data_IF_515298078315
#
_entry.id   IF_515298078315
#
_cell.length_a   1.000
_cell.length_b   1.000
_cell.length_c   1.000
_cell.angle_alpha   90.00
_cell.angle_beta   90.00
_cell.angle_gamma   90.00
#
_symmetry.space_group_name_H-M   'P 1'
#
loop_
_entity.id
_entity.type
_entity.pdbx_description
1 polymer ?
#
# COMPACT_ATOMS: atom_id res chain seq x y z
N UNK A 1 29.05 -12.67 55.53
CA UNK A 1 29.95 -12.44 54.01
C UNK A 1 28.47 -13.41 53.21
N UNK A 2 27.73 -12.59 52.26
CA UNK A 2 26.90 -13.19 51.44
C UNK A 2 27.64 -12.28 50.12
N UNK A 3 28.16 -12.96 49.27
CA UNK A 3 28.71 -12.77 47.94
C UNK A 3 27.50 -12.81 46.73
N UNK A 4 27.51 -11.76 46.39
CA UNK A 4 26.18 -11.58 45.19
C UNK A 4 27.44 -12.04 44.31
N UNK A 5 26.58 -12.97 43.55
CA UNK A 5 26.80 -13.25 41.63
C UNK A 5 25.99 -12.12 41.46
N UNK A 6 26.84 -11.60 40.32
CA UNK A 6 26.28 -10.43 39.52
C UNK A 6 25.94 -11.45 38.07
N UNK A 7 25.07 -11.89 37.51
CA UNK A 7 25.05 -12.90 36.63
C UNK A 7 24.65 -11.21 35.11
N UNK A 8 25.82 -11.41 34.42
CA UNK A 8 25.90 -10.54 33.08
C UNK A 8 24.77 -11.31 32.20
N UNK A 9 23.62 -10.62 31.82
CA UNK A 9 22.90 -11.48 30.90
C UNK A 9 23.29 -10.39 29.57
N UNK A 10 24.11 -11.46 28.81
CA UNK A 10 24.82 -10.87 27.50
C UNK A 10 23.65 -10.84 26.51
N UNK A 11 22.90 -10.12 26.11
CA UNK A 11 22.12 -9.66 25.29
C UNK A 11 23.24 -9.86 23.65
N UNK A 12 22.70 -11.08 23.18
CA UNK A 12 23.13 -11.10 21.53
C UNK A 12 22.46 -10.29 20.81
N UNK A 13 22.52 -9.38 20.38
CA UNK A 13 21.85 -8.23 19.50
C UNK A 13 21.99 -8.88 18.25
N UNK A 14 21.61 -9.93 17.48
CA UNK A 14 21.54 -10.31 15.91
C UNK A 14 21.69 -8.85 15.16
N UNK A 15 22.32 -8.27 15.28
CA UNK A 15 22.72 -7.29 14.17
C UNK A 15 22.69 -8.05 12.24
N UNK A 16 21.37 -8.13 12.35
CA UNK A 16 21.05 -8.31 10.67
C UNK A 16 21.74 -6.95 10.70
N UNK A 17 22.47 -7.56 9.59
CA UNK A 17 23.40 -5.91 8.25
C UNK A 17 22.52 -6.11 7.92
N UNK A 18 21.33 -5.14 7.44
CA UNK A 18 20.84 -4.40 6.76
C UNK A 18 21.86 -3.78 6.08
N UNK A 19 22.31 -3.73 5.06
CA UNK A 19 23.13 -2.90 4.01
C UNK A 19 22.38 -1.67 3.70
N UNK A 20 23.15 -0.89 4.59
CA UNK A 20 22.89 0.71 4.17
C UNK A 20 21.94 1.12 3.66
N UNK A 21 20.94 1.84 4.19
CA UNK A 21 20.07 3.16 3.92
C UNK A 21 21.55 3.93 4.07
N UNK A 22 22.28 3.95 3.27
CA UNK A 22 23.17 5.22 2.83
C UNK A 22 22.53 6.08 2.21
N UNK A 23 22.28 7.33 3.30
CA UNK A 23 21.58 8.77 3.40
C UNK A 23 20.24 8.93 3.99
N UNK A 24 19.75 7.82 4.69
CA UNK A 24 18.37 8.06 5.24
C UNK A 24 17.22 8.04 4.43
N UNK A 25 17.19 8.00 3.03
CA UNK A 25 16.35 7.50 2.21
C UNK A 25 15.69 6.71 1.62
N UNK A 26 14.27 6.56 1.57
CA UNK A 26 13.37 4.86 0.60
C UNK A 26 14.43 4.62 -0.67
N UNK A 27 14.58 3.11 -0.08
CA UNK A 27 15.05 2.67 -1.18
C UNK A 27 14.16 3.09 -2.58
N UNK A 28 14.63 3.17 -4.05
CA UNK A 28 14.13 3.34 -5.07
C UNK A 28 13.02 2.09 -5.14
N UNK A 29 12.10 2.30 -5.68
CA UNK A 29 11.21 1.53 -5.96
C UNK A 29 10.78 0.74 -7.35
N UNK A 30 10.81 -0.29 -7.36
CA UNK A 30 10.84 -0.96 -8.72
C UNK A 30 9.87 -0.87 -9.34
N UNK A 31 9.42 -0.74 -10.53
CA UNK A 31 8.18 -0.68 -11.57
C UNK A 31 7.46 -2.21 -11.88
N UNK A 32 6.67 -2.26 -12.19
CA UNK A 32 5.59 -3.49 -12.14
C UNK A 32 6.35 -3.98 -13.16
N UNK A 33 6.74 -5.58 -13.76
CA UNK A 33 7.04 -5.55 -14.93
C UNK A 33 6.62 -5.72 -15.62
N UNK A 34 7.76 -5.93 -16.80
CA UNK A 34 6.38 -5.57 -18.23
C UNK A 34 5.86 -4.04 -18.51
N UNK A 35 5.86 -3.57 -17.44
CA UNK A 35 5.27 -1.83 -17.64
C UNK A 35 6.29 -1.30 -18.49
N UNK A 36 6.14 0.03 -18.95
CA UNK A 36 6.99 0.91 -19.76
C UNK A 36 8.36 1.42 -18.56
N UNK A 37 9.20 1.99 -19.05
CA UNK A 37 10.03 2.77 -17.85
C UNK A 37 9.45 4.42 -18.03
N UNK A 38 9.71 4.48 -16.64
CA UNK A 38 9.28 5.90 -16.70
C UNK A 38 10.78 6.93 -17.20
N UNK A 39 10.11 7.51 -17.68
CA UNK A 39 10.93 8.64 -18.43
C UNK A 39 11.64 9.95 -17.14
N UNK A 40 12.73 10.04 -17.52
CA UNK A 40 12.93 11.54 -16.19
C UNK A 40 13.02 12.61 -16.79
N UNK A 41 12.06 13.25 -16.09
CA UNK A 41 11.82 14.76 -16.42
C UNK A 41 11.57 16.13 -15.24
N UNK A 42 12.92 15.47 -14.38
CA UNK A 42 13.07 16.14 -13.03
C UNK A 42 12.37 17.80 -13.18
N UNK A 43 12.07 18.48 -14.25
CA UNK A 43 11.78 20.00 -14.38
C UNK A 43 10.54 19.60 -14.91
N UNK A 44 9.15 18.55 -15.11
CA UNK A 44 8.18 18.67 -15.32
C UNK A 44 7.26 19.20 -13.86
N UNK A 45 6.25 19.99 -14.10
CA UNK A 45 5.39 20.46 -13.25
C UNK A 45 3.57 20.03 -13.33
N UNK A 46 3.61 19.86 -14.91
CA UNK A 46 2.55 19.43 -15.08
C UNK A 46 2.77 17.93 -15.91
N UNK A 47 2.09 16.51 -15.07
CA UNK A 47 1.59 15.65 -15.40
C UNK A 47 0.63 14.91 -15.27
N UNK A 48 -0.07 13.73 -15.38
CA UNK A 48 -1.36 12.99 -14.98
C UNK A 48 -0.87 11.40 -14.56
N UNK A 49 -1.34 10.93 -13.39
CA UNK A 49 -1.11 9.65 -13.07
C UNK A 49 -2.52 9.07 -12.67
N UNK A 50 -2.80 7.94 -12.77
CA UNK A 50 -3.68 7.07 -12.02
C UNK A 50 -3.42 6.50 -10.90
N UNK A 51 -4.66 6.23 -10.24
CA UNK A 51 -4.00 5.26 -8.49
C UNK A 51 -5.39 4.58 -8.50
N UNK A 52 -5.04 3.35 -8.17
CA UNK A 52 -6.19 2.41 -7.67
C UNK A 52 -5.64 0.69 -7.16
N UNK A 53 -6.17 0.24 -6.71
CA UNK A 53 -5.92 -1.17 -5.84
C UNK A 53 -7.05 -1.80 -5.72
N UNK A 54 -6.48 -3.56 -5.25
CA UNK A 54 -7.58 -4.18 -5.23
C UNK A 54 -8.29 -5.40 -6.37
N UNK A 55 -7.35 -5.38 -6.86
CA UNK A 55 -7.86 -6.41 -8.39
C UNK A 55 -7.89 -7.62 -7.83
N UNK A 56 -7.20 -8.55 -6.73
CA UNK A 56 -7.27 -9.75 -7.25
C UNK A 56 -8.14 -10.83 -7.62
N UNK A 57 -7.90 -12.06 -8.34
CA UNK A 57 -8.42 -12.74 -8.44
C UNK A 57 -9.02 -13.69 -7.11
N UNK A 58 -10.44 -14.27 -7.69
CA UNK A 58 -11.02 -15.39 -6.78
C UNK A 58 -10.39 -16.31 -6.71
N UNK A 59 -9.87 -16.77 -5.70
CA UNK A 59 -9.34 -18.07 -4.96
C UNK A 59 -8.16 -18.36 -5.69
N UNK A 60 -8.39 -19.82 -6.39
CA UNK A 60 -7.70 -20.42 -7.32
C UNK A 60 -7.15 -20.00 -8.97
N UNK A 61 -8.06 -19.05 -9.37
CA UNK A 61 -8.36 -18.43 -10.47
C UNK A 61 -7.27 -17.40 -10.68
N UNK A 62 -6.24 -17.85 -12.17
CA UNK A 62 -5.39 -17.54 -12.71
C UNK A 62 -6.05 -16.07 -13.34
N UNK A 63 -7.30 -15.97 -14.29
CA UNK A 63 -7.74 -14.77 -14.38
C UNK A 63 -7.36 -13.42 -13.64
N UNK A 64 -7.27 -12.56 -14.05
CA UNK A 64 -7.74 -11.33 -13.37
C UNK A 64 -9.28 -11.21 -13.76
N UNK A 65 -9.91 -9.73 -12.57
CA UNK A 65 -11.08 -9.46 -13.13
C UNK A 65 -11.20 -8.58 -14.17
N UNK A 66 -11.97 -8.84 -15.25
CA UNK A 66 -12.47 -7.82 -16.33
C UNK A 66 -12.22 -6.40 -15.77
N UNK A 67 -12.95 -5.81 -14.84
CA UNK A 67 -12.55 -4.42 -14.21
C UNK A 67 -11.26 -3.83 -14.58
N UNK A 68 -10.03 -4.81 -14.05
CA UNK A 68 -8.48 -4.33 -14.12
C UNK A 68 -8.27 -3.94 -15.85
N UNK A 69 -8.48 -5.16 -16.80
CA UNK A 69 -8.52 -4.38 -18.01
C UNK A 69 -9.41 -3.59 -18.71
N UNK A 70 -10.63 -3.24 -18.32
CA UNK A 70 -11.14 -1.89 -18.23
C UNK A 70 -10.86 -0.65 -17.60
N UNK A 71 -9.65 -0.99 -16.64
CA UNK A 71 -9.28 0.09 -16.28
C UNK A 71 -7.97 0.81 -16.87
N UNK A 72 -7.32 -0.43 -16.79
CA UNK A 72 -6.09 -0.24 -17.71
C UNK A 72 -6.43 0.21 -19.44
N UNK A 73 -7.52 -0.22 -19.77
CA UNK A 73 -7.86 0.65 -21.26
C UNK A 73 -8.44 1.77 -21.03
N UNK A 74 -9.29 1.62 -20.29
CA UNK A 74 -10.18 3.49 -19.92
C UNK A 74 -8.91 4.61 -19.56
N UNK A 75 -8.09 4.14 -18.91
CA UNK A 75 -7.34 5.38 -18.03
C UNK A 75 -6.09 5.38 -19.54
N UNK A 76 -6.00 5.38 -20.40
CA UNK A 76 -5.65 5.79 -21.46
C UNK A 76 -6.15 7.14 -22.40
N UNK A 77 -7.03 7.20 -21.97
CA UNK A 77 -7.63 8.38 -22.93
C UNK A 77 -7.40 9.55 -21.91
N UNK A 78 -7.08 10.00 -20.93
CA UNK A 78 -6.31 10.42 -19.08
C UNK A 78 -4.35 10.82 -19.94
N UNK A 79 -4.00 9.77 -20.79
CA UNK A 79 -2.34 9.85 -20.79
C UNK A 79 -1.58 9.94 -19.68
N UNK A 80 -2.05 8.93 -18.79
CA UNK A 80 -0.80 9.05 -17.55
C UNK A 80 0.44 8.94 -18.11
N UNK A 81 1.02 9.27 -17.20
CA UNK A 81 2.65 9.16 -17.11
C UNK A 81 2.95 8.09 -16.45
N UNK A 82 2.56 7.75 -15.40
CA UNK A 82 2.28 6.14 -14.93
C UNK A 82 1.30 5.93 -13.74
N UNK A 83 1.14 4.68 -13.55
CA UNK A 83 0.07 4.02 -12.88
C UNK A 83 0.81 3.91 -11.14
N UNK A 84 0.19 4.19 -10.05
CA UNK A 84 -0.07 3.63 -8.61
C UNK A 84 -0.86 2.40 -7.92
N UNK A 85 -0.37 1.68 -7.81
CA UNK A 85 -1.21 0.08 -7.72
C UNK A 85 -0.99 -0.12 -5.95
N UNK A 86 -2.29 0.22 -5.50
CA UNK A 86 -2.38 0.17 -3.91
C UNK A 86 -2.83 -1.35 -3.78
N UNK A 87 -1.99 -2.14 -3.86
CA UNK A 87 -1.61 -3.61 -3.55
C UNK A 87 -3.11 -5.13 -3.89
N UNK A 88 -3.33 -5.84 -3.38
CA UNK A 88 -4.13 -6.70 -3.96
C UNK A 88 -4.06 -7.58 -5.07
N UNK A 89 -3.45 -7.80 -5.57
CA UNK A 89 -3.06 -8.19 -6.88
C UNK A 89 -2.94 -9.60 -7.71
N UNK A 90 -2.86 -10.13 -6.50
CA UNK A 90 -2.72 -11.35 -6.38
C UNK A 90 -4.26 -12.05 -5.40
N UNK A 91 -4.53 -12.93 -5.56
CA UNK A 91 -5.49 -13.88 -4.19
C UNK A 91 -4.93 -14.19 -3.16
N UNK A 92 -3.33 -14.48 -3.02
CA UNK A 92 -2.87 -14.96 -1.85
C UNK A 92 -3.48 -16.40 -1.27
N UNK A 93 -2.53 -16.94 -0.11
CA UNK A 93 -3.08 -17.76 0.38
C UNK A 93 -4.45 -17.38 1.38
N UNK A 94 -4.60 -16.20 1.50
CA UNK A 94 -5.90 -16.03 2.22
C UNK A 94 -7.40 -16.27 1.34
N UNK A 95 -7.62 -15.74 -0.10
CA UNK A 95 -8.33 -16.61 -0.51
C UNK A 95 -8.43 -17.66 -0.85
N UNK A 96 -7.89 -18.57 -1.27
CA UNK A 96 -7.96 -19.77 -1.15
C UNK A 96 -7.52 -20.82 -0.16
N UNK A 97 -7.26 -20.43 0.80
CA UNK A 97 -7.03 -21.58 2.02
C UNK A 97 -5.82 -22.66 1.74
N UNK A 98 -5.41 -23.74 2.54
CA UNK A 98 -4.70 -24.93 2.18
C UNK A 98 -4.17 -25.19 1.29
N UNK A 99 -4.80 -25.11 -0.14
CA UNK A 99 -4.58 -25.45 -1.44
C UNK A 99 -4.40 -24.48 -2.27
N UNK A 100 -3.81 -23.30 -2.04
CA UNK A 100 -3.41 -22.58 -2.91
C UNK A 100 -1.54 -23.04 -2.99
N UNK A 101 -1.09 -23.44 -4.40
CA UNK A 101 0.29 -23.46 -4.60
C UNK A 101 1.05 -22.40 -4.95
N UNK A 102 2.34 -22.85 -4.80
CA UNK A 102 3.12 -21.39 -5.53
C UNK A 102 3.28 -21.37 -6.82
N UNK A 103 3.04 -22.40 -7.61
CA UNK A 103 2.81 -22.43 -9.13
C UNK A 103 1.60 -21.30 -9.04
N UNK A 104 0.48 -21.39 -8.87
CA UNK A 104 -0.86 -20.89 -9.19
C UNK A 104 -0.71 -18.76 -8.35
N UNK A 105 0.28 -19.12 -7.81
CA UNK A 105 0.53 -17.75 -7.43
C UNK A 105 1.37 -16.79 -8.04
N UNK A 106 2.42 -17.62 -8.84
CA UNK A 106 3.43 -17.23 -10.00
C UNK A 106 2.35 -16.83 -11.59
N UNK A 107 1.70 -17.74 -11.34
CA UNK A 107 0.62 -17.18 -12.66
C UNK A 107 -0.06 -16.20 -12.17
N UNK A 108 -0.83 -16.01 -11.34
CA UNK A 108 -1.64 -14.85 -10.89
C UNK A 108 -0.46 -13.41 -11.32
N UNK A 109 1.00 -13.70 -10.62
CA UNK A 109 1.13 -12.63 -10.87
C UNK A 109 1.87 -12.23 -12.60
N UNK A 110 2.03 -13.40 -13.12
CA UNK A 110 2.24 -12.96 -14.55
C UNK A 110 1.40 -12.30 -15.06
N UNK A 111 0.20 -13.46 -15.01
CA UNK A 111 -1.01 -12.76 -15.37
C UNK A 111 -1.37 -11.16 -15.31
N UNK A 112 -1.29 -10.68 -13.86
CA UNK A 112 -1.39 -9.24 -13.53
C UNK A 112 -0.41 -8.59 -14.21
N UNK A 113 0.96 -8.89 -14.25
CA UNK A 113 1.91 -8.27 -14.76
C UNK A 113 1.87 -8.21 -16.81
N UNK A 114 1.34 -9.19 -17.16
CA UNK A 114 0.86 -8.93 -18.96
C UNK A 114 -0.62 -8.25 -19.15
N UNK A 115 -1.52 -7.73 -18.22
CA UNK A 115 -2.18 -7.11 -17.96
C UNK A 115 -1.97 -5.57 -17.79
N UNK A 116 -1.13 -5.36 -16.66
CA UNK A 116 -0.53 -3.82 -16.75
C UNK A 116 0.25 -3.52 -17.52
N UNK A 117 1.31 -4.24 -18.45
CA UNK A 117 1.73 -4.07 -19.50
C UNK A 117 0.96 -3.38 -20.68
N UNK A 118 -0.43 -3.78 -20.63
CA UNK A 118 -1.32 -3.18 -21.33
C UNK A 118 -1.51 -1.55 -21.06
N UNK A 119 -1.15 -1.41 -20.36
CA UNK A 119 -1.40 0.22 -19.80
C UNK A 119 -0.14 1.01 -20.74
N UNK A 120 0.67 0.90 -21.04
CA UNK A 120 1.90 0.94 -21.84
C UNK A 120 2.88 2.35 -21.39
N UNK A 121 2.38 2.43 -19.35
CA UNK A 121 2.69 3.06 -19.07
C UNK A 121 3.84 2.63 -17.66
N UNK A 122 5.05 3.10 -17.15
CA UNK A 122 5.05 2.24 -15.77
C UNK A 122 4.00 2.50 -14.61
N UNK A 123 4.19 1.22 -13.79
CA UNK A 123 3.05 1.09 -12.61
C UNK A 123 4.12 0.68 -11.47
N UNK A 124 3.47 1.80 -10.30
CA UNK A 124 4.43 1.39 -9.29
C UNK A 124 3.39 0.79 -8.09
N UNK A 125 3.75 -0.71 -7.73
CA UNK A 125 2.58 -1.01 -6.83
C UNK A 125 3.84 -1.37 -5.06
N UNK A 126 2.41 -0.68 -4.25
CA UNK A 126 2.72 -1.22 -2.69
C UNK A 126 2.07 -2.63 -2.51
N UNK A 127 2.80 -3.14 -1.29
CA UNK A 127 2.24 -4.76 -1.20
C UNK A 127 0.87 -4.38 -0.61
N UNK A 128 -0.06 -5.31 -0.78
CA UNK A 128 -1.17 -5.55 -0.27
C UNK A 128 -1.04 -6.86 1.16
N UNK A 129 -2.48 -7.33 1.91
CA UNK A 129 -2.63 -8.33 3.11
C UNK A 129 -2.42 -9.51 1.89
N UNK A 130 -3.00 -9.65 0.85
CA UNK A 130 -3.14 -10.65 -0.44
C UNK A 130 -1.49 -11.48 -1.11
N UNK A 131 -0.64 -10.55 -0.99
CA UNK A 131 0.77 -10.57 -1.08
C UNK A 131 1.75 -11.23 0.06
N UNK A 132 1.28 -10.55 0.87
CA UNK A 132 2.47 -11.10 2.34
C UNK A 132 1.43 -12.00 3.11
N UNK A 133 0.58 -12.25 3.37
CA UNK A 133 -0.02 -13.09 4.83
C UNK A 133 -0.38 -14.37 4.39
N UNK A 134 -0.30 -15.34 5.29
CA UNK A 134 -0.30 -16.76 5.24
C UNK A 134 -1.52 -16.74 6.16
N UNK A 135 -2.66 -17.34 6.14
CA UNK A 135 -3.28 -17.72 7.27
C UNK A 135 -3.02 -19.24 7.77
N UNK A 136 -2.70 -18.80 8.80
CA UNK A 136 -1.99 -19.88 9.65
C UNK A 136 -3.48 -20.57 10.61
N UNK A 137 -3.92 -21.33 9.78
CA UNK A 137 -5.19 -21.91 10.78
C UNK A 137 -4.57 -23.16 11.63
N UNK A 138 -3.66 -23.13 12.44
CA UNK A 138 -3.14 -23.88 13.42
C UNK A 138 -4.64 -23.78 14.53
N UNK A 139 -4.58 -25.07 15.32
CA UNK A 139 -6.21 -24.54 15.67
C UNK A 139 -6.14 -23.92 17.24
N UNK A 140 -5.19 -23.44 17.79
CA UNK A 140 -4.68 -22.44 18.27
C UNK A 140 -4.02 -21.21 18.70
N UNK A 141 -3.76 -20.72 17.08
CA UNK A 141 -2.88 -19.50 16.75
C UNK A 141 -3.52 -19.15 15.42
N UNK A 142 -4.45 -17.63 15.96
CA UNK A 142 -4.68 -16.92 15.09
C UNK A 142 -3.89 -15.79 14.74
N UNK A 143 -2.42 -16.36 14.64
CA UNK A 143 -1.49 -15.10 14.62
C UNK A 143 -1.38 -15.04 12.86
N UNK A 144 -1.84 -14.10 12.20
CA UNK A 144 -1.73 -13.76 10.86
C UNK A 144 -0.03 -13.44 10.43
N UNK A 145 1.12 -13.80 10.44
CA UNK A 145 2.03 -13.26 9.89
C UNK A 145 2.69 -13.48 8.20
N UNK A 146 3.25 -12.26 7.86
CA UNK A 146 3.70 -12.30 6.93
C UNK A 146 4.51 -13.68 6.24
N UNK A 147 4.27 -14.55 5.85
CA UNK A 147 4.95 -15.67 5.80
C UNK A 147 6.53 -14.82 4.69
N UNK A 148 7.64 -15.27 5.63
CA UNK A 148 9.03 -15.01 4.75
C UNK A 148 9.32 -15.95 3.10
N UNK A 149 7.94 -16.51 2.88
CA UNK A 149 8.30 -17.29 1.58
C UNK A 149 7.25 -16.68 0.74
N UNK A 150 6.31 -15.74 1.38
CA UNK A 150 5.48 -14.51 0.63
C UNK A 150 5.84 -13.02 0.37
N UNK A 151 6.81 -12.99 1.29
CA UNK A 151 7.30 -11.51 0.86
C UNK A 151 8.44 -11.94 0.26
N UNK A 152 9.74 -13.37 0.26
CA UNK A 152 10.30 -13.41 -0.76
C UNK A 152 10.39 -13.36 -2.07
N UNK A 153 8.99 -14.02 -2.18
CA UNK A 153 7.67 -14.36 -3.12
C UNK A 153 7.96 -13.15 -4.11
N UNK A 154 7.04 -11.93 -3.38
CA UNK A 154 6.72 -10.87 -3.79
C UNK A 154 7.72 -9.65 -4.27
N UNK A 155 8.64 -9.92 -3.51
CA UNK A 155 10.27 -9.02 -4.21
C UNK A 155 10.84 -9.68 -4.82
N UNK A 156 10.88 -11.35 -4.98
CA UNK A 156 11.57 -11.77 -6.47
C UNK A 156 10.41 -11.38 -8.16
N UNK A 157 9.47 -11.49 -7.57
CA UNK A 157 8.08 -11.85 -9.10
C UNK A 157 8.17 -9.78 -9.07
N UNK A 158 8.20 -8.80 -8.14
CA UNK A 158 8.17 -7.60 -8.74
C UNK A 158 9.71 -7.07 -8.16
N UNK A 159 10.70 -7.85 -8.86
CA UNK A 159 12.19 -7.35 -9.34
C UNK A 159 12.45 -6.41 -8.43
N UNK A 160 12.79 -6.32 -7.29
CA UNK A 160 12.94 -5.64 -6.39
C UNK A 160 14.35 -6.72 -6.21
N UNK A 161 15.41 -4.93 -5.71
CA UNK A 161 17.07 -5.75 -5.99
C UNK A 161 17.15 -6.08 -4.32
N UNK A 162 18.42 -7.43 -4.68
CA UNK A 162 18.82 -8.36 -3.62
C UNK A 162 18.60 -7.27 -2.04
N UNK A 163 18.26 -7.73 -0.85
CA UNK A 163 18.17 -6.93 0.36
C UNK A 163 17.56 -5.61 0.29
N UNK A 164 16.55 -6.00 -0.57
CA UNK A 164 15.83 -4.47 -0.36
C UNK A 164 14.37 -4.74 0.56
N UNK A 165 13.63 -3.93 1.22
CA UNK A 165 12.32 -4.25 1.84
C UNK A 165 11.19 -4.14 0.47
N UNK A 166 10.19 -4.08 0.89
CA UNK A 166 9.16 -3.88 0.05
C UNK A 166 8.41 -2.72 -0.24
N UNK A 167 8.90 -1.63 0.41
CA UNK A 167 8.65 -0.44 0.56
C UNK A 167 9.80 0.12 -0.74
N UNK A 168 9.47 1.56 -1.09
CA UNK A 168 10.46 2.58 -1.67
C UNK A 168 9.61 3.94 -2.25
N UNK A 169 10.60 4.57 -2.56
CA UNK A 169 10.35 5.69 -3.49
C UNK A 169 10.55 6.53 -4.99
N UNK A 170 10.05 7.31 -5.46
CA UNK A 170 10.68 7.56 -6.48
C UNK A 170 9.89 9.24 -6.79
N UNK A 171 10.65 10.03 -7.43
CA UNK A 171 10.71 11.16 -7.90
C UNK A 171 10.04 11.15 -9.61
N UNK A 172 8.82 12.08 -10.10
CA UNK A 172 8.93 12.48 -11.07
C UNK A 172 8.29 13.84 -11.06
N UNK A 173 9.13 14.97 -11.69
CA UNK A 173 8.83 16.09 -12.11
C UNK A 173 8.74 16.95 -10.83
N UNK A 174 8.22 18.11 -10.10
CA UNK A 174 8.22 18.49 -8.74
C UNK A 174 7.77 17.42 -7.75
N UNK A 175 7.72 16.94 -7.87
CA UNK A 175 6.95 15.27 -6.85
C UNK A 175 8.01 14.04 -6.32
N UNK A 176 7.44 13.54 -4.99
CA UNK A 176 8.13 12.54 -5.01
C UNK A 176 6.89 11.38 -4.44
N UNK A 177 7.24 10.59 -4.65
CA UNK A 177 6.16 9.48 -4.56
C UNK A 177 6.84 8.01 -3.64
N UNK A 178 5.89 7.75 -2.27
CA UNK A 178 6.34 6.92 -1.50
C UNK A 178 5.28 6.06 -1.51
N UNK A 179 5.67 4.38 -1.54
CA UNK A 179 5.18 3.35 -1.46
C UNK A 179 5.55 3.08 0.24
N UNK A 180 4.47 3.09 0.53
CA UNK A 180 4.59 2.33 2.14
C UNK A 180 3.97 0.36 2.12
N UNK A 181 4.88 -0.23 2.57
CA UNK A 181 4.45 -1.44 3.16
C UNK A 181 3.70 -1.49 4.85
N UNK A 182 2.28 -1.49 4.42
CA UNK A 182 1.32 -1.78 5.87
C UNK A 182 1.21 -3.33 6.05
N UNK A 183 2.53 -4.55 5.81
CA UNK A 183 2.06 -5.67 6.12
C UNK A 183 3.44 -6.45 7.01
N UNK A 184 4.22 -5.18 7.73
CA UNK A 184 4.83 -5.79 8.90
C UNK A 184 4.62 -6.22 9.55
N UNK A 185 5.14 -7.31 10.23
CA UNK A 185 4.68 -7.87 11.54
C UNK A 185 4.86 -7.00 12.67
N UNK A 186 4.07 -6.73 13.52
CA UNK A 186 4.09 -5.92 14.97
C UNK A 186 5.06 -6.80 15.61
N UNK A 187 6.33 -6.07 16.66
CA UNK A 187 7.12 -6.67 17.97
C UNK A 187 6.16 -7.66 18.23
N UNK A 188 6.08 -8.46 18.65
CA UNK A 188 5.80 -9.64 19.63
C UNK A 188 6.05 -9.41 20.68
N UNK A 189 5.16 -8.44 21.66
CA UNK A 189 4.79 -8.19 22.98
C UNK A 189 5.03 -9.19 23.93
N UNK A 190 5.40 -10.37 23.97
CA UNK A 190 5.04 -11.74 24.73
C UNK A 190 4.61 -10.94 26.10
N UNK A 191 3.44 -10.63 26.75
CA UNK A 191 2.80 -10.22 28.12
C UNK A 191 2.65 -11.66 28.67
N UNK A 192 3.86 -11.73 29.45
CA UNK A 192 3.86 -12.87 30.55
C UNK A 192 3.05 -12.10 31.70
N UNK A 193 1.84 -12.62 31.68
CA UNK A 193 1.28 -12.72 33.07
C UNK A 193 0.80 -14.03 33.40
N UNK A 194 1.42 -14.15 35.03
CA UNK A 194 1.69 -15.62 35.63
C UNK A 194 1.37 -17.01 35.42
N UNK A 195 3.14 -16.79 34.24
CA UNK A 195 3.42 -18.69 34.32
C UNK A 195 2.65 -19.49 33.19
N UNK A 196 1.45 -18.34 32.37
CA UNK A 196 1.07 -19.16 31.10
C UNK A 196 0.87 -18.05 29.88
N UNK A 197 1.64 -18.07 29.11
CA UNK A 197 1.35 -18.02 27.67
C UNK A 197 -0.09 -17.43 27.58
N UNK A 198 -0.86 -16.68 27.40
CA UNK A 198 -2.00 -15.62 27.07
C UNK A 198 -1.94 -15.11 25.75
N UNK A 199 -1.53 -15.90 24.34
CA UNK A 199 -1.30 -15.40 23.30
C UNK A 199 -2.73 -14.32 23.46
N UNK A 200 -2.77 -13.60 23.55
CA UNK A 200 -3.85 -12.79 23.37
C UNK A 200 -4.38 -13.21 21.72
N UNK A 201 -5.34 -13.27 21.40
CA UNK A 201 -5.55 -13.28 19.67
C UNK A 201 -5.47 -12.49 19.30
N UNK A 202 -3.96 -11.77 19.04
CA UNK A 202 -3.98 -10.77 17.85
C UNK A 202 -4.40 -10.83 16.65
N UNK A 203 -5.53 -10.51 16.19
CA UNK A 203 -6.33 -10.24 15.02
C UNK A 203 -5.60 -9.22 14.33
N UNK A 204 -4.49 -9.70 13.27
CA UNK A 204 -3.70 -9.33 12.20
C UNK A 204 -4.65 -8.20 11.02
N UNK A 205 -5.82 -8.22 11.20
CA UNK A 205 -6.19 -6.99 10.86
C UNK A 205 -6.14 -5.76 11.89
N UNK A 206 -5.65 -5.60 12.28
CA UNK A 206 -5.01 -3.71 11.05
C UNK A 206 -3.71 -4.40 10.53
N UNK A 207 -3.43 -3.33 9.17
CA UNK A 207 -1.59 -3.47 8.85
C UNK A 207 -0.73 -2.73 10.33
N UNK A 208 0.15 -3.13 9.84
CA UNK A 208 0.88 -2.61 10.84
C UNK A 208 2.12 -1.91 10.00
N UNK A 209 3.05 -1.01 10.19
CA UNK A 209 3.99 -0.34 9.89
C UNK A 209 5.26 -0.60 11.30
N UNK A 210 6.34 -0.90 10.98
CA UNK A 210 7.70 -1.34 11.74
C UNK A 210 8.60 0.07 12.04
N UNK A 211 8.81 0.38 13.01
CA UNK A 211 9.69 1.61 13.87
C UNK A 211 10.99 2.17 12.53
N UNK A 212 11.44 0.76 12.13
CA UNK A 212 12.79 0.76 11.22
C UNK A 212 11.90 1.73 9.91
N UNK A 213 10.83 1.42 9.27
CA UNK A 213 10.19 1.92 7.95
C UNK A 213 9.64 3.38 8.57
N UNK A 214 9.02 3.61 9.53
CA UNK A 214 8.70 5.06 10.14
C UNK A 214 10.12 5.71 10.24
N UNK A 215 11.11 5.64 10.76
CA UNK A 215 12.48 6.40 10.75
C UNK A 215 12.63 6.85 9.39
N UNK A 216 12.63 5.78 8.29
CA UNK A 216 13.19 5.82 6.93
C UNK A 216 12.21 6.86 6.50
N UNK A 217 11.00 6.65 6.63
CA UNK A 217 9.97 7.86 6.26
C UNK A 217 10.04 9.19 6.59
N UNK A 218 10.37 9.27 7.80
CA UNK A 218 10.56 10.18 8.98
C UNK A 218 11.83 11.16 7.67
N UNK A 219 12.83 10.34 7.91
CA UNK A 219 13.92 10.86 6.88
C UNK A 219 13.43 11.36 5.52
N UNK A 220 13.13 10.49 4.76
CA UNK A 220 12.63 10.67 3.53
C UNK A 220 12.13 11.77 2.92
N UNK A 221 10.68 12.16 3.81
CA UNK A 221 10.07 12.75 4.14
C UNK A 221 10.79 14.63 4.33
N UNK A 222 11.67 14.55 5.66
CA UNK A 222 12.87 15.56 5.81
C UNK A 222 13.58 16.03 4.36
N UNK A 223 14.04 14.80 3.73
CA UNK A 223 14.78 15.11 2.49
C UNK A 223 14.23 15.66 1.36
N UNK A 224 13.14 15.65 1.58
CA UNK A 224 12.28 15.62 0.44
C UNK A 224 10.97 17.32 0.46
N UNK A 225 11.31 17.87 1.88
CA UNK A 225 10.20 18.59 2.56
C UNK A 225 10.71 20.17 1.23
N UNK A 226 11.02 20.26 0.35
CA UNK A 226 11.03 21.41 -0.83
C UNK A 226 10.28 20.85 -1.98
N UNK A 227 10.34 19.34 -2.26
CA UNK A 227 9.37 19.23 -3.04
C UNK A 227 7.84 20.14 -3.16
N UNK A 228 7.12 20.47 -4.48
CA UNK A 228 5.57 20.62 -4.39
C UNK A 228 4.94 19.70 -3.71
N UNK A 229 5.09 18.80 -3.98
CA UNK A 229 4.18 17.86 -3.34
C UNK A 229 4.87 16.34 -3.43
N UNK A 230 4.35 15.58 -2.02
CA UNK A 230 4.72 14.59 -1.31
C UNK A 230 3.54 13.52 -1.67
N UNK A 231 3.10 12.52 -2.80
CA UNK A 231 2.18 11.61 -2.45
C UNK A 231 2.52 10.22 -1.95
N UNK A 232 1.91 9.84 -0.93
CA UNK A 232 1.89 8.44 -0.27
C UNK A 232 0.51 7.87 -1.01
N UNK A 233 1.46 6.23 -1.02
CA UNK A 233 0.15 5.12 -1.45
C UNK A 233 0.78 4.18 -0.21
N UNK A 234 -0.38 3.54 -0.12
CA UNK A 234 -0.22 1.93 0.71
C UNK A 234 -2.05 1.31 1.06
N UNK A 235 -1.43 -0.06 1.01
CA UNK A 235 -2.69 -0.81 1.19
C UNK A 235 -4.11 -0.60 1.92
N UNK A 236 -3.49 -0.83 3.05
CA UNK A 236 -4.33 -0.56 4.83
C UNK A 236 -4.39 1.27 4.90
N UNK A 237 -5.78 1.61 4.87
CA UNK A 237 -5.86 3.02 5.13
C UNK A 237 -5.87 3.28 6.63
N UNK A 238 -5.44 4.68 6.74
CA UNK A 238 -4.72 5.19 7.96
C UNK A 238 -6.16 5.87 8.38
N UNK A 239 -7.62 6.38 7.44
CA UNK A 239 -8.34 6.70 7.87
C UNK A 239 -9.29 5.79 7.16
N UNK A 240 -9.84 4.92 7.32
CA UNK A 240 -11.16 4.00 6.65
C UNK A 240 -11.98 4.19 6.86
N UNK A 241 -13.13 3.72 5.78
CA UNK A 241 -14.34 4.06 5.88
C UNK A 241 -15.28 2.76 7.22
N UNK A 242 -14.54 1.99 6.85
CA UNK A 242 -15.22 1.03 7.89
C UNK A 242 -14.43 0.69 9.12
N UNK A 243 -14.34 -0.07 10.14
CA UNK A 243 -14.09 0.13 11.50
C UNK A 243 -13.46 -1.16 11.44
N UNK A 244 -12.21 -1.41 11.52
CA UNK A 244 -11.63 -2.58 11.93
C UNK A 244 -10.73 -2.88 10.43
N UNK A 245 -11.13 -1.79 9.23
CA UNK A 245 -10.08 -2.15 8.18
C UNK A 245 -8.94 -1.71 8.24
N UNK A 246 -8.34 -0.43 8.98
CA UNK A 246 -6.97 0.08 8.81
C UNK A 246 -5.89 -0.38 9.32
N UNK A 247 -5.13 0.29 9.35
CA UNK A 247 -4.22 0.37 10.43
C UNK A 247 -4.23 -0.21 12.09
N UNK A 248 -3.08 -0.80 12.65
CA UNK A 248 -2.67 -0.46 13.36
C UNK A 248 -3.11 1.49 14.29
N UNK A 249 -3.70 1.23 15.58
CA UNK A 249 -4.16 2.31 15.93
C UNK A 249 -3.12 3.35 16.32
N UNK A 250 -2.16 2.97 16.70
CA UNK A 250 -0.88 3.73 16.87
C UNK A 250 -0.05 4.02 15.83
N UNK A 251 -0.11 3.03 14.99
CA UNK A 251 0.75 3.24 13.70
C UNK A 251 -0.32 4.22 12.79
N UNK A 252 -1.34 4.43 12.92
CA UNK A 252 -2.14 5.52 12.12
C UNK A 252 -1.88 6.49 12.88
N UNK A 253 -2.09 6.68 13.72
CA UNK A 253 -2.20 8.22 14.63
C UNK A 253 -0.71 8.42 14.81
N UNK A 254 0.72 7.78 14.81
CA UNK A 254 1.57 8.16 13.98
C UNK A 254 2.28 8.45 12.94
N UNK A 255 1.62 7.93 12.07
CA UNK A 255 1.60 8.36 10.33
C UNK A 255 0.77 9.78 10.19
N UNK A 256 -0.32 9.98 10.83
CA UNK A 256 -1.01 11.20 10.79
C UNK A 256 -0.39 12.21 10.95
N UNK A 257 0.23 12.24 12.79
CA UNK A 257 0.76 13.08 13.21
C UNK A 257 2.47 13.34 12.05
N UNK A 258 2.88 12.17 11.52
CA UNK A 258 4.04 12.92 10.76
C UNK A 258 3.95 13.61 9.97
N UNK A 259 3.08 12.90 9.29
CA UNK A 259 2.72 13.90 7.59
C UNK A 259 2.38 15.04 7.97
N UNK A 260 1.44 15.23 9.08
CA UNK A 260 1.02 16.47 9.45
C UNK A 260 1.99 17.70 9.75
N UNK A 261 3.40 17.47 9.80
CA UNK A 261 4.53 18.47 10.00
C UNK A 261 5.00 18.63 8.67
N UNK A 262 4.59 18.11 7.22
CA UNK A 262 5.38 18.63 6.18
C UNK A 262 4.03 18.54 5.34
N UNK A 263 3.73 19.81 5.31
CA UNK A 263 2.82 20.44 4.50
C UNK A 263 2.96 20.54 2.61
N UNK A 264 3.69 19.98 2.68
CA UNK A 264 3.97 19.04 1.22
C UNK A 264 3.46 17.78 0.94
N UNK A 265 2.79 17.01 2.02
CA UNK A 265 2.63 15.71 2.08
C UNK A 265 1.15 16.04 1.43
N UNK A 266 0.48 16.02 0.18
CA UNK A 266 -0.43 16.17 -0.99
C UNK A 266 -1.78 15.13 -0.07
N UNK A 267 -1.21 14.37 -0.56
CA UNK A 267 -2.28 12.97 -0.84
C UNK A 267 -1.84 11.76 -0.35
N UNK A 268 -2.60 10.81 0.74
CA UNK A 268 -2.10 9.47 1.35
C UNK A 268 -3.74 8.77 0.68
N UNK A 269 -2.39 7.48 -0.24
CA UNK A 269 -3.72 6.69 -0.86
C UNK A 269 -3.81 5.35 -0.76
N UNK A 270 -4.71 5.38 -0.10
CA UNK A 270 -4.75 3.57 0.31
C UNK A 270 -5.53 3.08 -0.41
N UNK A 271 -6.32 1.38 -0.40
CA UNK A 271 -7.10 0.84 -1.07
C UNK A 271 -7.75 -0.46 -0.09
N UNK A 272 -7.81 -1.56 0.32
CA UNK A 272 -8.18 -2.86 1.43
C UNK A 272 -9.21 -2.82 1.52
N UNK A 273 -10.20 -1.80 1.75
CA UNK A 273 -11.71 -1.71 1.56
C UNK A 273 -11.93 -1.56 0.00
N UNK A 274 -12.38 -2.47 -0.38
CA UNK A 274 -13.09 -2.71 -1.71
C UNK A 274 -13.92 -1.37 -2.03
N UNK A 275 -14.01 0.05 -1.95
CA UNK A 275 -15.05 0.65 -1.93
C UNK A 275 -14.21 1.69 -2.13
N UNK A 276 -14.69 3.01 -2.83
CA UNK A 276 -14.11 4.36 -2.71
C UNK A 276 -14.87 5.07 -1.87
N UNK A 277 -13.56 5.83 -0.52
CA UNK A 277 -13.73 6.46 0.48
C UNK A 277 -12.93 7.87 0.52
N UNK A 278 -13.47 9.18 0.64
CA UNK A 278 -12.95 10.45 0.12
C UNK A 278 -12.85 10.41 2.44
N UNK A 279 -11.90 10.30 3.13
CA UNK A 279 -11.87 10.60 3.99
C UNK A 279 -11.54 12.02 5.12
N UNK A 280 -11.64 12.60 3.99
CA UNK A 280 -11.31 14.00 4.68
C UNK A 280 -12.39 15.14 3.61
N UNK A 281 -13.18 15.10 2.79
CA UNK A 281 -13.94 15.53 2.23
C UNK A 281 -15.63 15.28 2.51
N UNK A 282 -16.66 16.05 2.09
CA UNK A 282 -17.97 15.70 2.23
C UNK A 282 -18.54 15.09 0.97
N UNK A 283 -17.85 14.96 0.01
CA UNK A 283 -18.05 14.17 -1.37
C UNK A 283 -17.37 13.46 -1.86
N UNK A 284 -17.87 13.00 -2.88
CA UNK A 284 -17.39 11.85 -3.87
C UNK A 284 -16.33 12.74 -4.59
N UNK A 285 -16.16 13.57 -4.88
CA UNK A 285 -15.27 14.34 -5.44
C UNK A 285 -14.44 15.10 -4.59
N UNK A 286 -12.99 14.58 -4.75
CA UNK A 286 -12.19 15.50 -4.10
C UNK A 286 -11.76 17.19 -4.59
N UNK A 287 -12.02 18.12 -3.47
CA UNK A 287 -11.81 19.19 -3.94
C UNK A 287 -10.07 19.53 -4.26
N UNK A 288 -10.01 20.13 -5.06
CA UNK A 288 -8.77 20.78 -5.45
C UNK A 288 -7.84 21.04 -4.23
N UNK A 289 -6.70 20.52 -4.14
CA UNK A 289 -5.91 20.35 -3.29
C UNK A 289 -4.42 21.12 -3.74
N UNK A 290 -4.28 22.54 -2.86
CA UNK A 290 -2.59 23.05 -3.15
C UNK A 290 -1.70 22.57 -2.35
N UNK A 291 -0.49 22.81 -3.10
CA UNK A 291 0.73 22.29 -1.98
C UNK A 291 1.97 23.58 -1.63
N UNK A 292 2.43 23.74 -0.80
CA UNK A 292 2.27 23.62 0.67
C UNK A 292 1.22 24.02 1.26
N UNK A 293 0.35 23.19 2.05
CA UNK A 293 -1.06 23.71 2.73
C UNK A 293 -1.14 23.07 4.27
N UNK A 294 -1.45 23.87 4.95
CA UNK A 294 -1.45 23.75 6.34
C UNK A 294 -2.69 22.71 6.93
N UNK A 295 -3.59 22.05 5.86
CA UNK A 295 -4.71 21.50 6.35
C UNK A 295 -4.47 19.76 6.06
N UNK A 296 -2.72 19.89 5.84
CA UNK A 296 -2.67 18.33 5.94
C UNK A 296 -3.13 17.85 4.49
N UNK A 297 -2.71 16.18 4.68
CA UNK A 297 -3.03 15.12 3.26
C UNK A 297 -4.54 15.38 3.14
N UNK A 298 -5.12 14.94 1.96
CA UNK A 298 -6.59 14.53 1.81
C UNK A 298 -5.59 13.02 1.98
N UNK A 299 -6.88 12.49 2.41
CA UNK A 299 -7.35 11.06 2.94
C UNK A 299 -7.82 10.11 1.87
N UNK A 300 -7.45 9.48 0.89
CA UNK A 300 -8.50 8.48 0.01
C UNK A 300 -8.10 7.25 0.03
N UNK A 301 -9.37 6.11 0.15
CA UNK A 301 -9.47 4.66 -0.14
C UNK A 301 -9.77 4.38 -1.51
N UNK A 302 -8.99 3.76 -2.17
CA UNK A 302 -9.79 3.62 -3.38
C UNK A 302 -9.15 1.90 -3.76
N UNK A 303 -10.09 0.85 -3.56
CA UNK A 303 -9.95 -0.49 -3.57
C UNK A 303 -11.14 -1.03 -4.53
N UNK A 304 -11.49 -0.16 -5.23
CA UNK A 304 -12.32 -0.69 -6.47
C UNK A 304 -11.71 -1.42 -7.78
N UNK A 305 -10.77 -2.01 -7.20
CA UNK A 305 -10.21 -2.28 -9.46
C UNK A 305 -10.21 -3.40 -9.69
N UNK A 306 -11.21 -4.32 -9.01
CA UNK A 306 -11.47 -5.51 -9.54
C UNK A 306 -12.59 -6.72 -8.38
N UNK A 307 -12.21 -6.08 -7.42
CA UNK A 307 -12.26 -7.55 -5.93
C UNK A 307 -13.72 -7.42 -6.05
N UNK A 308 -14.50 -8.44 -5.37
CA UNK A 308 -16.10 -8.15 -4.98
C UNK A 308 -15.98 -6.94 -3.81
N UNK A 309 -16.94 -5.71 -4.34
CA UNK A 309 -17.44 -4.54 -3.72
C UNK A 309 -17.82 -4.82 -2.03
N UNK A 310 -16.85 -3.94 -1.21
CA UNK A 310 -17.88 -3.68 0.05
C UNK A 310 -18.64 -2.67 -0.32
N UNK A 311 -19.37 -2.67 1.08
CA UNK A 311 -20.89 -1.89 1.45
C UNK A 311 -20.31 -0.53 2.44
N UNK A 312 -20.30 1.14 1.72
CA UNK A 312 -20.09 1.90 2.28
C UNK A 312 -21.15 2.07 3.52
N UNK A 313 -20.60 2.44 4.92
CA UNK A 313 -21.50 2.76 5.99
C UNK A 313 -22.54 3.59 5.76
N UNK A 314 -23.82 3.53 6.15
CA UNK A 314 -25.20 4.40 6.22
C UNK A 314 -24.68 5.88 6.82
N UNK A 315 -23.54 6.46 7.37
CA UNK A 315 -23.26 7.48 7.41
C UNK A 315 -21.88 8.09 6.74
N UNK A 316 -21.73 7.23 5.60
CA UNK A 316 -20.63 7.76 4.56
C UNK A 316 -21.11 7.97 3.06
N UNK A 317 -22.31 8.28 3.40
CA UNK A 317 -23.41 7.80 2.00
C UNK A 317 -22.92 8.98 0.76
N UNK A 318 -22.35 10.36 1.57
CA UNK A 318 -21.79 11.42 0.09
C UNK A 318 -20.58 11.50 0.08
N UNK A 319 -19.65 10.68 0.79
CA UNK A 319 -18.38 10.79 0.49
C UNK A 319 -17.90 9.40 0.45
N UNK A 320 -18.57 8.12 -0.05
CA UNK A 320 -17.86 6.41 0.24
C UNK A 320 -18.80 6.09 -1.28
N UNK A 321 -18.56 5.55 -1.77
CA UNK A 321 -19.08 4.84 -3.15
C UNK A 321 -18.71 3.18 -3.31
N UNK A 322 -19.63 2.37 -3.21
CA UNK A 322 -19.82 1.06 -3.20
C UNK A 322 -19.19 0.66 -5.13
N UNK A 323 -18.78 1.01 -5.63
CA UNK A 323 -18.35 0.98 -6.95
C UNK A 323 -17.37 0.48 -7.42
N UNK A 324 -16.90 0.38 -8.66
CA UNK A 324 -15.37 -0.03 -8.90
C UNK A 324 -14.99 1.27 -10.07
N UNK A 325 -14.14 1.53 -9.38
CA UNK A 325 -13.15 2.96 -9.98
C UNK A 325 -12.17 3.18 -10.21
N UNK A 326 -11.85 4.19 -10.71
CA UNK A 326 -10.13 4.28 -10.60
C UNK A 326 -9.98 5.92 -9.99
N UNK A 327 -8.60 6.14 -9.65
CA UNK A 327 -8.19 7.78 -9.05
C UNK A 327 -7.37 8.42 -10.73
N UNK A 328 -8.00 9.79 -10.78
CA UNK A 328 -7.36 10.52 -12.28
C UNK A 328 -6.73 11.68 -11.84
N UNK A 329 -4.81 11.71 -10.97
CA UNK A 329 -5.06 12.90 -10.97
C UNK A 329 -3.94 13.78 -11.99
N UNK A 330 -4.59 14.68 -11.54
CA UNK A 330 -3.70 16.02 -12.54
C UNK A 330 -3.16 16.87 -11.68
N UNK A 331 -1.51 16.67 -12.00
CA UNK A 331 -0.68 17.79 -11.56
C UNK A 331 -0.71 18.92 -12.34
N UNK A 332 -0.54 20.09 -11.71
CA UNK A 332 -0.54 21.39 -12.31
C UNK A 332 -0.07 22.80 -11.54
N UNK A 333 1.75 22.42 -11.33
CA UNK A 333 2.31 23.38 -10.51
C UNK A 333 2.31 22.92 -9.03
N UNK A 334 1.97 23.95 -8.19
CA UNK A 334 0.94 23.50 -7.07
C UNK A 334 -0.10 22.67 -6.80
N UNK A 335 -0.84 22.80 -7.83
CA UNK A 335 -2.18 22.65 -7.55
C UNK A 335 -2.56 21.30 -8.33
N UNK A 336 -2.81 20.12 -7.41
CA UNK A 336 -3.35 18.90 -7.79
C UNK A 336 -5.14 18.93 -8.05
N UNK A 337 -5.53 18.43 -9.25
CA UNK A 337 -6.82 18.12 -9.07
C UNK A 337 -7.00 16.49 -9.44
N UNK A 338 -8.24 15.60 -8.71
CA UNK A 338 -8.37 14.39 -8.64
C UNK A 338 -10.35 14.20 -8.90
N UNK A 339 -10.13 13.64 -10.19
CA UNK A 339 -11.47 12.84 -11.07
C UNK A 339 -11.36 11.34 -10.17
N UNK A 340 -12.32 11.38 -9.65
CA UNK A 340 -13.07 9.50 -9.28
C UNK A 340 -13.61 9.25 -10.88
N UNK A 341 -13.22 8.31 -11.50
CA UNK A 341 -13.89 7.54 -12.72
C UNK A 341 -14.41 6.48 -11.87
N UNK A 342 -15.99 6.43 -12.33
CA UNK A 342 -16.74 4.92 -12.16
C UNK A 342 -16.58 4.37 -13.24
N UNK A 343 -16.31 2.61 -12.62
CA UNK A 343 -16.28 1.68 -13.79
C UNK A 343 -17.54 0.91 -13.43
N UNK A 344 -18.82 1.08 -15.01
CA UNK A 344 -19.92 0.27 -14.84
C UNK A 344 -19.42 -1.45 -14.74
N UNK A 345 -20.48 -2.22 -13.83
CA UNK A 345 -20.13 -3.51 -12.65
C UNK A 345 -20.24 -4.34 -14.07
N UNK A 346 -21.14 -4.44 -15.20
CA UNK A 346 -20.99 -5.37 -16.21
C UNK A 346 -20.33 -4.46 -17.52
N UNK A 347 -18.98 -4.52 -17.11
CA UNK A 347 -18.39 -4.38 -18.31
C UNK A 347 -18.42 -5.07 -19.86
N UNK A 348 -18.84 -4.70 -20.67
CA UNK A 348 -19.22 -5.46 -21.97
C UNK A 348 -17.74 -5.93 -22.47
N UNK A 349 -17.61 -7.29 -23.55
CA UNK A 349 -16.47 -8.07 -23.77
C UNK A 349 -16.04 -7.02 -25.14
N UNK A 350 -14.62 -6.42 -24.55
CA UNK A 350 -13.96 -5.48 -25.64
C UNK A 350 -13.40 -6.54 -26.70
#
# INVERSE_FOLDING_TARGET
MKTLYLTAILSVMLLSTVASAQNGAFPKLPHVPGTGKLSDDPKSTQFTFIAAGDNRPSGNAIKQPKILSHILKDSKRFKPTFILWSGDTIAGFRSAGKNMHHKTLIAQYKEFFRQAAKAGVPMFNSPGNHEMDVVNKSKDETVETPDEKMVALYLKEMKYPKDTPPYGAFNYGNSRFIAVDTEEVPPITAVRSEGKTVAKKLKLDPGFVSMQQMELLAADLEANKDKTHIFVFMHHPIKPAKNGSRLNKENADALEALFAKYHNVTYVIAAHEHLYFNATGDSIQPHSKKSPSSDGPTYLVSGGAGAPLDSCPGDAEKNCSSSYHYLVFEVNGDKVDVKVVMVPAKVKKA
#
